data_IF_458655145529
#
_entry.id   IF_458655145529
#
_cell.length_a   1.000
_cell.length_b   1.000
_cell.length_c   1.000
_cell.angle_alpha   90.00
_cell.angle_beta   90.00
_cell.angle_gamma   90.00
#
_symmetry.space_group_name_H-M   'P 1'
#
loop_
_entity.id
_entity.type
_entity.pdbx_description
1 polymer ?
#
# COMPACT_ATOMS: atom_id res chain seq x y z
N UNK A 1 -37.96 57.43 30.06
CA UNK A 1 -36.10 57.08 30.66
C UNK A 1 -36.02 55.76 29.94
N UNK A 2 -36.13 55.20 29.31
CA UNK A 2 -35.24 53.39 28.65
C UNK A 2 -34.58 53.78 27.51
N UNK A 3 -33.23 53.98 27.67
CA UNK A 3 -31.79 53.66 27.00
C UNK A 3 -32.05 51.99 26.47
N UNK A 4 -32.26 51.50 25.12
CA UNK A 4 -32.04 50.52 24.73
C UNK A 4 -30.66 50.57 24.02
N UNK A 5 -29.87 49.82 24.81
CA UNK A 5 -28.17 49.48 24.85
C UNK A 5 -28.62 48.83 23.35
N UNK A 6 -28.37 49.03 22.00
CA UNK A 6 -28.09 47.98 20.78
C UNK A 6 -26.65 47.65 21.30
N UNK A 7 -26.62 45.95 21.17
CA UNK A 7 -25.92 45.46 21.60
C UNK A 7 -24.94 45.73 20.41
N UNK A 8 -23.25 45.40 20.63
CA UNK A 8 -22.31 45.77 19.95
C UNK A 8 -22.13 44.58 18.87
N UNK A 9 -22.48 45.12 17.51
CA UNK A 9 -22.44 43.78 16.28
C UNK A 9 -21.09 43.17 16.76
N UNK A 10 -19.70 43.83 16.76
CA UNK A 10 -18.65 42.83 16.95
C UNK A 10 -18.94 41.81 17.89
N UNK A 11 -19.98 41.92 18.78
CA UNK A 11 -20.22 40.89 20.02
C UNK A 11 -21.19 39.60 19.57
N UNK A 12 -21.07 39.51 18.54
CA UNK A 12 -22.62 38.68 17.60
C UNK A 12 -21.89 38.00 17.15
N UNK A 13 -20.73 38.56 16.01
CA UNK A 13 -19.72 38.26 15.29
C UNK A 13 -18.60 37.00 16.15
N UNK A 14 -18.48 37.10 17.02
CA UNK A 14 -17.71 36.57 17.78
C UNK A 14 -18.07 34.96 18.45
N UNK A 15 -19.04 35.32 18.84
CA UNK A 15 -20.33 34.14 19.21
C UNK A 15 -20.50 33.00 18.26
N UNK A 16 -20.68 33.62 16.99
CA UNK A 16 -20.94 32.96 15.78
C UNK A 16 -19.57 31.63 15.50
N UNK A 17 -18.17 32.74 15.53
CA UNK A 17 -17.02 32.19 15.27
C UNK A 17 -16.38 30.73 16.39
N UNK A 18 -16.94 31.50 17.86
CA UNK A 18 -17.17 30.49 19.19
C UNK A 18 -17.61 29.22 18.84
N UNK A 19 -18.95 28.84 17.95
CA UNK A 19 -20.14 27.77 17.56
C UNK A 19 -19.43 27.49 16.79
N UNK A 20 -19.25 27.52 15.51
CA UNK A 20 -18.51 26.95 14.12
C UNK A 20 -17.27 25.87 14.91
N UNK A 21 -15.76 27.02 15.34
CA UNK A 21 -15.19 26.11 15.85
C UNK A 21 -15.22 24.97 16.83
N UNK A 22 -16.47 24.99 17.94
CA UNK A 22 -16.70 24.42 18.88
C UNK A 22 -17.49 22.47 17.90
N UNK A 23 -17.87 22.96 16.87
CA UNK A 23 -18.66 21.97 15.89
C UNK A 23 -17.67 21.43 15.06
N UNK A 24 -16.45 21.75 14.92
CA UNK A 24 -15.59 21.23 14.42
C UNK A 24 -14.93 20.23 15.37
N UNK A 25 -14.70 19.63 16.60
CA UNK A 25 -14.25 19.28 17.09
C UNK A 25 -14.80 18.23 18.24
N UNK A 26 -16.52 18.50 17.59
CA UNK A 26 -17.28 17.21 17.85
C UNK A 26 -17.93 16.35 17.23
N UNK A 27 -17.67 16.18 15.86
CA UNK A 27 -17.45 14.81 15.39
C UNK A 27 -17.44 13.85 15.60
N UNK A 28 -18.07 13.20 16.59
CA UNK A 28 -17.83 11.68 17.32
C UNK A 28 -16.88 10.68 16.25
N UNK A 29 -16.35 9.97 16.07
CA UNK A 29 -15.37 9.38 15.03
C UNK A 29 -16.27 8.23 14.76
N UNK A 30 -16.54 8.50 13.42
CA UNK A 30 -17.44 7.48 12.66
C UNK A 30 -17.55 6.12 13.44
N UNK A 31 -18.39 5.30 13.79
CA UNK A 31 -18.44 4.06 14.99
C UNK A 31 -17.79 2.93 14.33
N UNK A 32 -16.71 2.30 14.55
CA UNK A 32 -16.41 1.14 13.66
C UNK A 32 -17.34 0.48 13.22
N UNK A 33 -18.72 0.14 13.24
CA UNK A 33 -19.51 -0.63 12.71
C UNK A 33 -19.41 -0.79 11.56
N UNK A 34 -19.10 -0.12 10.23
CA UNK A 34 -18.78 -0.19 9.01
C UNK A 34 -18.37 -0.97 8.90
N UNK A 35 -16.76 -1.01 9.08
CA UNK A 35 -15.26 -1.40 9.08
C UNK A 35 -15.41 -2.80 9.26
N UNK A 36 -16.28 -2.93 10.85
CA UNK A 36 -16.21 -4.48 11.33
C UNK A 36 -17.37 -5.58 10.36
N UNK A 37 -18.46 -4.59 9.36
CA UNK A 37 -19.29 -5.42 8.72
C UNK A 37 -18.77 -5.70 7.58
N UNK A 38 -17.65 -5.19 7.21
CA UNK A 38 -16.98 -5.25 5.99
C UNK A 38 -15.77 -6.49 6.09
N UNK A 39 -15.34 -6.00 7.13
CA UNK A 39 -14.28 -7.47 7.42
C UNK A 39 -14.82 -8.55 7.78
N UNK A 40 -15.77 -8.54 8.34
CA UNK A 40 -16.44 -9.90 8.97
C UNK A 40 -17.09 -10.70 7.82
N UNK A 41 -17.49 -9.73 6.55
CA UNK A 41 -17.94 -10.33 5.25
C UNK A 41 -16.89 -11.24 4.12
N UNK A 42 -15.59 -10.02 4.39
CA UNK A 42 -14.55 -10.64 3.39
C UNK A 42 -13.54 -11.77 4.06
N UNK A 43 -13.51 -12.12 5.50
CA UNK A 43 -12.91 -13.01 6.47
C UNK A 43 -13.71 -14.30 5.74
N UNK A 44 -13.10 -15.85 4.75
CA UNK A 44 -13.37 -16.65 4.90
C UNK A 44 -13.00 -17.41 6.13
N UNK A 45 -14.27 -18.25 6.84
CA UNK A 45 -13.45 -19.04 7.68
C UNK A 45 -13.10 -21.06 7.61
N UNK A 46 -11.84 -21.10 7.64
CA UNK A 46 -11.31 -21.59 7.39
C UNK A 46 -10.78 -22.82 8.60
N UNK A 47 -10.44 -23.76 8.82
CA UNK A 47 -9.83 -24.99 9.37
C UNK A 47 -8.21 -24.34 10.33
N UNK A 48 -8.38 -24.63 10.94
CA UNK A 48 -6.83 -24.02 12.20
C UNK A 48 -5.46 -23.71 11.25
N UNK A 49 -5.25 -25.35 10.54
CA UNK A 49 -4.10 -25.30 10.15
C UNK A 49 -4.03 -24.73 8.80
N UNK A 50 -5.26 -24.64 8.03
CA UNK A 50 -5.03 -24.02 6.49
C UNK A 50 -4.95 -22.44 6.82
N UNK A 51 -5.02 -21.77 7.66
CA UNK A 51 -5.24 -20.60 8.61
C UNK A 51 -3.95 -20.19 8.47
N UNK A 52 -2.85 -20.93 8.72
CA UNK A 52 -1.18 -20.78 8.57
C UNK A 52 -0.85 -21.47 7.46
N UNK A 53 -1.46 -21.96 6.79
CA UNK A 53 -0.38 -22.95 5.41
C UNK A 53 -0.70 -21.28 4.32
N UNK A 54 -2.09 -20.93 4.02
CA UNK A 54 -2.63 -19.95 3.25
C UNK A 54 -1.65 -19.19 3.26
N UNK A 55 -1.60 -18.11 4.36
CA UNK A 55 -0.80 -16.99 3.84
C UNK A 55 1.22 -17.51 3.35
N UNK A 56 1.66 -18.90 4.28
CA UNK A 56 3.00 -19.50 3.80
C UNK A 56 2.71 -19.21 2.08
N UNK A 57 1.62 -19.96 1.70
CA UNK A 57 1.19 -20.59 0.24
C UNK A 57 1.54 -18.82 -0.40
N UNK A 58 0.84 -17.92 -0.14
CA UNK A 58 0.89 -16.63 -1.21
C UNK A 58 1.90 -15.90 -0.73
N UNK A 59 3.26 -16.09 0.48
CA UNK A 59 4.73 -15.37 0.19
C UNK A 59 5.38 -16.34 -1.08
N UNK A 60 5.64 -17.48 -1.14
CA UNK A 60 6.03 -18.28 -2.64
C UNK A 60 5.33 -18.16 -3.67
N UNK A 61 4.41 -17.96 -4.01
CA UNK A 61 3.21 -18.30 -4.83
C UNK A 61 1.39 -17.78 -4.68
N UNK A 62 2.30 -15.67 -4.99
CA UNK A 62 0.83 -15.50 -4.97
C UNK A 62 -0.59 -15.20 -6.03
N UNK A 63 -1.39 -15.53 -5.11
CA UNK A 63 -3.29 -15.76 -5.51
C UNK A 63 -3.38 -17.97 -5.37
N UNK A 64 -2.08 -17.79 -5.41
CA UNK A 64 -2.58 -19.45 -5.17
C UNK A 64 -3.25 -19.76 -4.03
N UNK A 65 -2.63 -19.01 -3.08
CA UNK A 65 -3.64 -19.30 -1.65
C UNK A 65 -4.76 -18.43 -1.32
N UNK A 66 -5.12 -17.35 -2.15
CA UNK A 66 -6.41 -16.76 -2.33
C UNK A 66 -7.43 -17.80 -3.25
N UNK A 67 -6.84 -18.49 -4.01
CA UNK A 67 -7.71 -19.51 -4.49
C UNK A 67 -8.31 -21.04 -4.05
N UNK A 68 -7.38 -21.78 -3.40
CA UNK A 68 -7.84 -22.27 -2.33
C UNK A 68 -7.95 -22.05 -1.11
N UNK A 69 -8.15 -20.61 -1.07
CA UNK A 69 -9.01 -20.50 0.42
C UNK A 69 -10.88 -20.05 -0.29
N UNK A 70 -10.53 -19.93 -1.28
CA UNK A 70 -11.87 -19.92 -1.87
C UNK A 70 -12.52 -21.66 -1.97
N UNK A 71 -12.05 -22.10 -1.80
CA UNK A 71 -12.83 -23.39 -2.10
C UNK A 71 -13.27 -23.94 -0.26
N UNK A 72 -12.81 -22.92 0.99
CA UNK A 72 -13.47 -23.16 1.81
C UNK A 72 -14.50 -22.06 2.53
N UNK A 73 -14.49 -20.98 1.50
CA UNK A 73 -16.11 -20.37 1.68
C UNK A 73 -16.53 -20.82 1.51
N UNK A 74 -17.87 -21.01 2.62
CA UNK A 74 -19.62 -21.14 2.66
C UNK A 74 -20.08 -20.56 1.65
N UNK A 75 -19.95 -19.24 1.55
CA UNK A 75 -20.52 -18.10 0.75
C UNK A 75 -20.02 -18.13 -0.79
N UNK A 76 -21.10 -17.97 -1.61
CA UNK A 76 -21.21 -17.86 -3.02
C UNK A 76 -20.29 -16.69 -3.43
N UNK A 77 -20.06 -15.57 -2.84
CA UNK A 77 -19.98 -14.38 -3.09
C UNK A 77 -18.83 -13.88 -2.51
N UNK A 78 -18.02 -14.68 -1.16
CA UNK A 78 -16.70 -15.14 -0.74
C UNK A 78 -15.76 -15.86 -1.90
N UNK A 79 -16.46 -17.00 -1.87
CA UNK A 79 -15.84 -17.73 -3.36
C UNK A 79 -15.26 -17.16 -4.19
N UNK A 80 -16.60 -16.57 -5.00
CA UNK A 80 -15.89 -15.70 -6.56
C UNK A 80 -15.66 -14.88 -6.24
N UNK A 81 -15.15 -13.53 -5.00
CA UNK A 81 -14.38 -12.94 -5.32
C UNK A 81 -13.10 -13.00 -4.41
N UNK A 82 -12.60 -14.41 -4.13
CA UNK A 82 -11.45 -14.80 -3.38
C UNK A 82 -11.11 -15.67 -4.94
N UNK A 83 -11.47 -16.41 -5.50
CA UNK A 83 -11.24 -16.78 -6.68
C UNK A 83 -10.47 -15.69 -7.58
N UNK A 84 -11.57 -14.52 -7.92
CA UNK A 84 -10.96 -13.92 -9.57
C UNK A 84 -9.94 -12.66 -7.91
N UNK A 85 -9.34 -12.28 -7.21
CA UNK A 85 -9.02 -11.89 -6.58
C UNK A 85 -7.21 -12.64 -7.02
N UNK A 86 -7.54 -14.17 -6.77
CA UNK A 86 -6.17 -15.15 -6.53
C UNK A 86 -5.56 -15.15 -8.10
N UNK A 87 -6.71 -15.02 -9.16
CA UNK A 87 -6.05 -14.78 -10.55
C UNK A 87 -5.62 -14.23 -10.96
N UNK A 88 -5.89 -12.21 -10.43
CA UNK A 88 -5.43 -11.25 -10.72
C UNK A 88 -4.48 -11.41 -10.02
N UNK A 89 -3.96 -11.61 -8.66
CA UNK A 89 -2.64 -11.51 -8.22
C UNK A 89 -1.87 -12.43 -8.94
N UNK A 90 -1.93 -14.11 -9.94
CA UNK A 90 -1.22 -14.82 -10.37
C UNK A 90 -1.09 -13.97 -11.62
N UNK A 91 -1.83 -13.42 -12.22
CA UNK A 91 -1.55 -12.32 -13.43
C UNK A 91 -0.43 -11.56 -13.30
N UNK A 92 -0.20 -10.80 -11.86
CA UNK A 92 0.23 -9.40 -11.60
C UNK A 92 1.65 -10.02 -11.06
N UNK A 93 1.76 -11.19 -10.84
CA UNK A 93 3.26 -11.32 -10.09
C UNK A 93 4.25 -11.49 -10.94
N UNK A 94 4.43 -12.02 -12.48
CA UNK A 94 5.11 -12.16 -13.49
C UNK A 94 5.76 -10.90 -13.59
N UNK A 95 4.65 -9.88 -13.45
CA UNK A 95 5.05 -8.44 -13.66
C UNK A 95 6.15 -7.79 -12.82
N UNK A 96 5.56 -7.96 -11.42
CA UNK A 96 6.67 -7.66 -10.05
C UNK A 96 7.58 -8.46 -10.12
N UNK A 97 7.58 -9.79 -10.72
CA UNK A 97 8.90 -10.52 -10.79
C UNK A 97 10.08 -10.46 -11.42
N UNK A 98 9.36 -10.01 -13.13
CA UNK A 98 9.96 -9.83 -14.25
C UNK A 98 10.70 -8.35 -14.24
N UNK A 99 9.77 -6.86 -13.06
CA UNK A 99 10.15 -5.74 -12.96
C UNK A 99 11.38 -5.85 -12.01
N UNK A 100 11.74 -6.73 -10.59
CA UNK A 100 12.58 -6.67 -10.06
C UNK A 100 14.16 -7.48 -10.62
N UNK A 101 13.84 -8.50 -11.34
CA UNK A 101 14.88 -9.03 -12.28
C UNK A 101 15.30 -7.91 -13.38
N UNK A 102 14.65 -7.25 -14.11
CA UNK A 102 14.80 -5.77 -14.82
C UNK A 102 15.83 -5.24 -13.91
N UNK A 103 15.38 -4.48 -12.55
CA UNK A 103 16.19 -3.72 -11.87
C UNK A 103 17.61 -4.56 -11.62
N UNK A 104 17.70 -5.40 -11.65
CA UNK A 104 18.94 -6.32 -10.96
C UNK A 104 19.98 -6.90 -12.12
N UNK A 105 18.78 -7.29 -13.39
CA UNK A 105 20.24 -6.65 -14.71
C UNK A 105 20.71 -5.09 -14.63
N UNK A 106 19.84 -4.48 -15.01
CA UNK A 106 20.33 -2.99 -15.31
C UNK A 106 21.10 -2.35 -13.88
N UNK A 107 21.24 -3.04 -12.49
CA UNK A 107 22.29 -3.01 -11.52
C UNK A 107 23.28 -3.99 -12.29
N UNK A 108 23.64 -4.63 -12.36
CA UNK A 108 24.55 -5.56 -12.63
C UNK A 108 25.61 -5.04 -14.14
N UNK A 109 24.36 -4.77 -15.30
CA UNK A 109 25.36 -3.94 -16.31
C UNK A 109 25.97 -2.36 -16.13
N UNK A 110 25.68 -1.88 -15.06
CA UNK A 110 25.54 -0.64 -14.56
C UNK A 110 27.39 -0.93 -13.85
N UNK A 111 27.44 -2.32 -12.96
CA UNK A 111 28.84 -2.33 -12.33
C UNK A 111 30.04 -3.06 -14.01
N UNK A 112 29.34 -3.58 -14.43
CA UNK A 112 30.11 -4.13 -15.52
C UNK A 112 31.05 -2.74 -16.40
N UNK A 113 29.87 -1.90 -16.55
CA UNK A 113 30.84 -0.32 -16.81
C UNK A 113 31.33 0.23 -16.13
N UNK A 114 31.02 0.56 -14.61
CA UNK A 114 32.11 1.05 -14.03
C UNK A 114 33.47 0.72 -14.12
N UNK A 115 33.54 -0.92 -13.89
CA UNK A 115 34.71 -1.50 -14.14
C UNK A 115 35.57 -1.28 -15.11
N UNK A 116 34.92 -1.02 -16.43
CA UNK A 116 35.46 -0.83 -17.51
C UNK A 116 36.20 0.54 -18.07
N UNK A 117 35.28 1.20 -17.20
CA UNK A 117 36.00 3.04 -17.37
C UNK A 117 37.05 2.90 -16.19
N UNK A 118 37.20 2.73 -15.23
CA UNK A 118 38.44 1.93 -14.48
C UNK A 118 39.77 1.77 -15.21
N UNK A 119 39.41 0.31 -15.91
CA UNK A 119 40.70 -0.11 -16.55
C UNK A 119 40.96 0.65 -17.94
N UNK A 120 40.21 1.21 -18.48
CA UNK A 120 40.81 1.56 -19.73
C UNK A 120 41.57 3.42 -19.55
N UNK A 121 41.29 3.59 -17.91
CA UNK A 121 41.84 4.99 -17.05
C UNK A 121 43.30 4.54 -16.51
N UNK A 122 43.27 3.02 -16.02
CA UNK A 122 44.60 2.28 -15.83
C UNK A 122 45.30 2.31 -16.88
N UNK A 123 44.98 1.52 -17.89
CA UNK A 123 45.38 1.74 -19.52
C UNK A 123 46.13 2.94 -20.01
N UNK A 124 45.30 3.86 -20.02
CA UNK A 124 45.73 5.35 -20.35
C UNK A 124 46.65 5.76 -19.93
N UNK A 125 47.01 5.51 -18.25
CA UNK A 125 47.72 6.17 -17.35
C UNK A 125 49.04 5.14 -17.74
N UNK A 126 49.00 4.03 -17.82
CA UNK A 126 50.21 3.18 -18.04
C UNK A 126 51.01 3.43 -19.32
N UNK A 127 50.13 3.90 -20.12
CA UNK A 127 50.82 3.89 -21.69
C UNK A 127 51.32 5.34 -21.84
N UNK A 128 50.81 6.36 -21.02
CA UNK A 128 51.36 7.52 -20.97
C UNK A 128 52.77 7.70 -19.96
N UNK A 129 52.88 6.97 -19.25
CA UNK A 129 54.16 6.67 -18.10
C UNK A 129 55.55 5.96 -18.99
N UNK A 130 54.70 5.11 -19.78
CA UNK A 130 55.89 4.51 -21.25
C UNK A 130 56.13 5.50 -22.16
N UNK A 131 56.17 6.33 -22.11
CA UNK A 131 56.25 7.67 -23.46
C UNK A 131 56.98 8.85 -22.76
N UNK A 132 57.40 8.87 -21.88
CA UNK A 132 58.39 10.01 -20.64
C UNK A 132 59.58 8.63 -20.45
#
# INVERSE_FOLDING_TARGET
>A
MEHLKRPCIQHQRRERQRRHFFWSKKQPLPDPEPVKMFIERAVVEVPKPANVILPLMNIFFPGVGSIVSSFYATASDQQYNARVAGFLQLLTTPIFIGRLWSIWHGWKMFRISQGMKTLQLEDKHKRRKRRH
#
